data_IF_424959008471
#
_entry.id   IF_424959008471
#
_cell.length_a   1.000
_cell.length_b   1.000
_cell.length_c   1.000
_cell.angle_alpha   90.00
_cell.angle_beta   90.00
_cell.angle_gamma   90.00
#
_symmetry.space_group_name_H-M   'P 1'
#
loop_
_entity.id
_entity.type
_entity.pdbx_description
1 polymer ?
#
# COMPACT_ATOMS: atom_id res chain seq x y z
N UNK A 1 6.47 33.30 -4.65
CA UNK A 1 7.03 32.74 -3.52
C UNK A 1 6.11 32.98 -2.00
N UNK A 2 4.93 31.85 -2.32
CA UNK A 2 4.00 30.92 -1.20
C UNK A 2 4.50 30.16 0.03
N UNK A 3 4.91 30.63 1.40
CA UNK A 3 5.44 29.88 2.54
C UNK A 3 4.34 28.32 2.40
N UNK A 4 4.84 27.04 2.25
CA UNK A 4 4.34 26.01 2.74
C UNK A 4 4.47 26.13 4.23
N UNK A 5 3.31 26.16 5.07
CA UNK A 5 3.34 25.87 6.50
C UNK A 5 3.52 24.49 6.69
N UNK A 6 4.96 24.27 7.67
CA UNK A 6 5.62 23.21 8.06
C UNK A 6 4.96 22.64 9.61
N UNK A 7 4.20 21.58 9.80
CA UNK A 7 3.90 21.08 10.96
C UNK A 7 5.08 20.83 11.75
N UNK A 8 5.31 21.46 13.14
CA UNK A 8 6.06 21.32 13.92
C UNK A 8 5.78 19.90 14.45
N UNK A 9 6.37 18.56 14.76
CA UNK A 9 6.38 17.42 15.49
C UNK A 9 8.33 17.14 15.40
N UNK A 10 8.85 17.68 16.87
CA UNK A 10 9.88 17.93 17.62
C UNK A 10 10.37 16.65 17.62
N UNK A 11 11.40 16.54 16.22
CA UNK A 11 12.34 16.28 15.30
C UNK A 11 13.17 16.69 14.81
N UNK A 12 14.56 17.29 15.22
CA UNK A 12 15.25 18.50 14.54
C UNK A 12 16.36 17.82 12.93
N UNK A 13 14.71 17.28 12.49
CA UNK A 13 15.72 16.86 11.08
C UNK A 13 14.53 16.82 10.17
N UNK A 14 14.92 17.71 8.79
CA UNK A 14 13.80 18.13 7.70
C UNK A 14 13.69 16.71 6.91
N UNK A 15 12.33 16.17 7.36
CA UNK A 15 12.04 14.87 6.92
C UNK A 15 12.19 15.07 5.46
N UNK A 16 13.49 14.24 4.29
CA UNK A 16 13.28 14.54 3.11
C UNK A 16 11.41 14.56 2.66
N UNK A 17 10.81 15.24 1.82
CA UNK A 17 9.51 15.61 1.10
C UNK A 17 9.65 14.15 0.24
N UNK A 18 10.77 13.69 -0.52
CA UNK A 18 11.26 12.83 -1.99
C UNK A 18 12.08 11.59 -0.71
N UNK A 19 11.30 10.40 -1.00
CA UNK A 19 12.00 9.36 -1.02
C UNK A 19 12.99 9.12 0.45
N UNK A 20 12.28 9.08 1.22
CA UNK A 20 13.10 8.29 2.74
C UNK A 20 13.48 6.43 2.40
N UNK A 21 12.76 5.86 1.89
CA UNK A 21 13.28 4.85 1.15
C UNK A 21 13.46 4.45 -0.15
N UNK A 22 14.60 3.82 -0.32
CA UNK A 22 15.38 3.81 -1.92
C UNK A 22 14.34 2.63 -1.86
N UNK A 23 14.54 1.49 -1.79
CA UNK A 23 14.04 0.13 -1.97
C UNK A 23 12.87 -0.52 -0.72
N UNK A 24 12.64 -1.82 -1.24
CA UNK A 24 11.42 -2.66 -0.41
C UNK A 24 12.18 -3.98 -0.71
N UNK A 25 12.29 -4.37 0.30
CA UNK A 25 11.91 -6.47 0.26
C UNK A 25 10.78 -7.02 0.06
N UNK A 26 10.23 -8.05 -1.03
CA UNK A 26 9.60 -8.31 -1.56
C UNK A 26 9.40 -9.61 -0.38
N UNK A 27 8.47 -10.49 -0.76
CA UNK A 27 8.19 -11.47 0.28
C UNK A 27 9.09 -13.06 -0.20
N UNK A 28 9.68 -13.14 -1.44
CA UNK A 28 10.76 -13.87 -2.07
C UNK A 28 12.30 -13.38 -1.71
N UNK A 29 12.12 -12.49 -0.66
CA UNK A 29 13.30 -11.71 -0.77
C UNK A 29 14.06 -11.18 -1.51
N UNK A 30 13.36 -10.82 -2.76
CA UNK A 30 13.98 -9.71 -3.98
C UNK A 30 13.64 -8.80 -3.19
N UNK A 31 14.41 -7.87 -3.87
CA UNK A 31 14.99 -6.18 -3.63
C UNK A 31 14.05 -5.19 -5.16
N UNK A 32 13.01 -4.56 -4.58
CA UNK A 32 12.45 -3.66 -5.72
C UNK A 32 12.48 -2.59 -5.35
N UNK A 33 12.89 -1.44 -6.57
CA UNK A 33 12.43 0.58 -6.25
C UNK A 33 11.49 0.28 -5.30
N UNK A 34 11.51 1.29 -3.97
CA UNK A 34 10.10 1.71 -3.22
C UNK A 34 9.39 2.81 -4.35
N UNK A 35 8.43 2.83 -4.05
CA UNK A 35 7.59 4.23 -4.61
C UNK A 35 5.87 3.82 -4.14
N UNK A 36 5.83 5.27 -3.19
CA UNK A 36 5.29 5.40 -2.45
C UNK A 36 3.80 5.64 -3.00
N UNK A 37 3.84 5.85 -4.58
CA UNK A 37 2.56 5.96 -5.33
C UNK A 37 1.79 4.47 -5.04
N UNK A 38 2.44 3.80 -5.26
CA UNK A 38 1.91 2.10 -5.04
C UNK A 38 0.98 2.08 -3.94
N UNK A 39 1.51 2.83 -2.52
CA UNK A 39 0.79 2.70 -0.99
C UNK A 39 -0.66 3.49 -1.42
N UNK A 40 -0.53 4.89 -2.09
CA UNK A 40 -1.71 5.66 -2.50
C UNK A 40 -2.67 5.34 -3.08
N UNK A 41 -2.03 4.74 -4.03
CA UNK A 41 -2.97 3.55 -5.09
C UNK A 41 -3.96 2.62 -4.57
N UNK A 42 -3.13 1.97 -3.74
CA UNK A 42 -3.83 0.70 -2.91
C UNK A 42 -4.96 1.42 -2.06
N UNK A 43 -4.45 2.69 -1.28
CA UNK A 43 -5.69 2.94 -0.43
C UNK A 43 -6.64 3.59 -1.29
N UNK A 44 -6.60 4.35 -2.50
CA UNK A 44 -7.50 4.88 -3.09
C UNK A 44 -7.96 3.85 -3.52
N UNK A 45 -8.09 2.52 -3.73
CA UNK A 45 -8.93 1.50 -4.04
C UNK A 45 -9.74 0.61 -3.49
N UNK A 46 -9.06 0.86 -2.18
CA UNK A 46 -9.91 -0.17 -1.04
C UNK A 46 -10.53 1.30 -1.04
N UNK A 47 -10.74 2.59 -0.62
CA UNK A 47 -11.69 3.66 -0.40
C UNK A 47 -12.57 3.94 -1.29
N UNK A 48 -12.35 2.95 -2.66
CA UNK A 48 -13.51 3.38 -3.83
C UNK A 48 -14.35 2.07 -3.69
N UNK A 49 -13.43 1.16 -2.99
CA UNK A 49 -14.60 -0.35 -3.05
C UNK A 49 -15.80 0.29 -2.13
N UNK A 50 -15.36 1.16 -0.86
CA UNK A 50 -16.26 1.76 0.01
C UNK A 50 -17.55 2.85 0.13
N UNK A 51 -17.00 3.54 -1.16
CA UNK A 51 -17.68 4.83 -1.59
C UNK A 51 -16.99 5.79 -1.85
N UNK A 52 -15.76 5.95 -1.73
CA UNK A 52 -14.93 7.37 -1.60
C UNK A 52 -13.95 7.43 -3.06
N UNK A 53 -13.69 8.78 -3.00
CA UNK A 53 -13.45 8.86 -4.32
C UNK A 53 -11.89 9.84 -4.11
N UNK A 54 -11.95 10.33 -2.59
CA UNK A 54 -10.72 11.75 -2.48
C UNK A 54 -9.41 10.54 -2.85
N UNK A 55 -9.02 11.09 -3.46
CA UNK A 55 -7.20 10.88 -4.19
C UNK A 55 -6.07 11.67 -3.67
N UNK A 56 -6.48 12.64 -3.27
CA UNK A 56 -5.32 13.23 -2.29
C UNK A 56 -5.47 13.19 -0.84
N UNK A 57 -6.59 12.60 -0.54
CA UNK A 57 -6.71 11.81 0.97
C UNK A 57 -5.89 10.44 1.05
N UNK A 58 -5.46 10.06 -0.03
CA UNK A 58 -4.90 8.57 -0.22
C UNK A 58 -3.64 8.71 -0.28
N UNK A 59 -3.47 10.14 -1.08
CA UNK A 59 -1.74 10.60 -0.90
C UNK A 59 -1.32 11.05 0.11
N UNK A 60 -2.07 11.62 0.94
CA UNK A 60 -2.10 12.07 1.95
C UNK A 60 -1.29 11.21 3.53
N UNK A 61 -2.49 9.83 3.49
CA UNK A 61 -2.24 8.68 4.42
C UNK A 61 -1.23 7.86 4.01
N UNK A 62 -0.61 7.88 2.44
CA UNK A 62 0.74 6.91 1.54
C UNK A 62 1.68 7.83 2.78
N UNK A 63 1.70 9.01 2.38
CA UNK A 63 2.73 9.74 3.18
C UNK A 63 2.63 9.60 5.15
N UNK A 64 1.70 9.65 5.35
CA UNK A 64 1.55 9.24 7.09
C UNK A 64 2.15 7.43 6.76
N UNK A 65 1.84 6.71 6.05
CA UNK A 65 1.91 5.15 6.53
C UNK A 65 3.86 5.05 6.12
N UNK A 66 4.41 5.96 5.28
CA UNK A 66 5.89 6.22 4.97
C UNK A 66 6.60 6.93 6.10
N UNK A 67 6.26 8.13 7.22
CA UNK A 67 6.41 8.85 7.82
C UNK A 67 6.87 7.67 9.28
N UNK A 68 5.22 7.07 9.76
CA UNK A 68 5.47 5.77 10.37
C UNK A 68 6.02 4.65 10.51
N UNK A 69 6.36 4.39 9.08
CA UNK A 69 7.56 3.08 8.87
C UNK A 69 9.18 3.87 8.87
N UNK A 70 9.01 4.67 9.07
CA UNK A 70 10.84 5.95 9.01
C UNK A 70 10.83 5.93 10.38
N UNK A 71 9.71 6.10 11.12
CA UNK A 71 10.33 6.62 13.01
C UNK A 71 10.12 4.69 13.48
N UNK A 72 9.79 3.58 12.90
CA UNK A 72 10.11 2.72 13.64
C UNK A 72 11.09 1.96 12.98
N UNK A 73 11.69 1.97 12.06
CA UNK A 73 12.90 1.34 11.47
C UNK A 73 14.25 2.45 11.15
N UNK A 74 13.87 3.65 11.50
CA UNK A 74 14.85 4.61 10.27
C UNK A 74 14.95 4.30 8.67
N UNK A 75 16.05 4.61 7.95
CA UNK A 75 16.52 4.74 6.45
C UNK A 75 15.99 3.06 6.22
N UNK A 76 16.12 2.04 7.19
CA UNK A 76 16.02 0.50 7.05
C UNK A 76 15.44 0.25 5.64
N UNK A 77 15.80 -1.00 4.43
CA UNK A 77 14.42 -1.39 3.59
C UNK A 77 13.47 -1.95 4.37
N UNK A 78 11.86 -1.72 3.80
CA UNK A 78 11.12 -2.21 4.67
C UNK A 78 11.01 -3.01 4.03
N UNK A 79 10.05 -4.28 4.60
CA UNK A 79 9.57 -5.40 3.73
C UNK A 79 8.09 -5.16 3.39
N UNK A 80 7.32 -5.75 2.25
CA UNK A 80 6.05 -5.79 1.86
C UNK A 80 5.25 -5.76 2.98
N UNK A 81 5.26 -6.90 3.89
CA UNK A 81 4.59 -7.19 4.89
C UNK A 81 4.79 -6.10 6.14
N UNK A 82 5.22 -5.23 6.03
CA UNK A 82 5.64 -4.27 7.10
C UNK A 82 4.70 -3.06 6.49
N UNK A 83 4.65 -2.68 5.38
CA UNK A 83 4.16 -1.30 4.58
C UNK A 83 2.57 -1.98 4.40
N UNK A 84 2.12 -2.97 4.38
CA UNK A 84 0.90 -3.80 4.15
C UNK A 84 0.34 -3.37 5.89
N UNK A 85 1.16 -3.91 7.13
CA UNK A 85 0.35 -3.51 8.65
C UNK A 85 0.32 -1.71 8.78
N UNK A 86 1.71 -1.59 8.48
CA UNK A 86 1.44 -0.16 8.10
C UNK A 86 0.19 0.74 7.91
N UNK A 87 0.11 0.53 6.55
CA UNK A 87 -1.30 0.48 5.64
C UNK A 87 -2.37 0.95 6.92
N UNK A 88 -2.99 -0.54 7.34
CA UNK A 88 -3.65 -1.20 7.88
C UNK A 88 -4.02 -0.21 9.32
N UNK A 89 -2.94 0.04 10.03
CA UNK A 89 -3.31 1.10 10.72
C UNK A 89 -3.14 2.09 10.97
N UNK A 90 -2.65 2.83 9.72
CA UNK A 90 -2.85 4.11 9.59
C UNK A 90 -4.38 4.69 9.09
N UNK A 91 -4.94 3.71 8.40
CA UNK A 91 -6.37 3.68 8.29
C UNK A 91 -7.00 3.56 9.01
N UNK A 92 -6.78 2.90 9.98
CA UNK A 92 -7.83 2.63 11.22
C UNK A 92 -7.51 3.75 12.28
N UNK A 93 -6.43 4.62 12.68
CA UNK A 93 -6.10 5.54 13.18
C UNK A 93 -6.93 6.75 12.96
N UNK A 94 -6.75 6.85 11.53
CA UNK A 94 -7.66 7.75 11.05
C UNK A 94 -8.91 8.26 10.60
N UNK A 95 -9.46 6.74 10.97
CA UNK A 95 -10.88 6.78 11.26
C UNK A 95 -11.56 6.42 10.05
N UNK A 96 -10.53 5.50 9.01
CA UNK A 96 -11.22 5.02 8.17
C UNK A 96 -11.33 3.32 7.87
N UNK A 97 -12.01 2.88 9.21
CA UNK A 97 -12.17 1.45 9.57
C UNK A 97 -12.98 0.71 8.14
N UNK A 98 -13.60 0.94 7.43
CA UNK A 98 -14.45 0.90 6.18
C UNK A 98 -13.18 0.70 5.52
N UNK A 99 -12.38 1.45 5.11
CA UNK A 99 -11.56 1.54 4.15
C UNK A 99 -10.32 0.26 4.42
N UNK A 100 -10.04 0.51 5.51
CA UNK A 100 -9.25 -0.70 5.96
C UNK A 100 -9.53 -1.93 5.78
N UNK A 101 -10.88 -2.43 6.40
CA UNK A 101 -11.23 -3.39 5.96
C UNK A 101 -11.56 -4.01 4.98
N UNK A 102 -11.88 -3.07 4.20
CA UNK A 102 -11.75 -3.27 2.31
C UNK A 102 -10.37 -3.94 2.30
N UNK A 103 -9.35 -3.35 2.54
CA UNK A 103 -8.04 -3.44 1.90
C UNK A 103 -7.66 -4.83 2.43
N UNK A 104 -7.66 -4.70 4.16
CA UNK A 104 -7.29 -6.59 4.80
C UNK A 104 -8.09 -7.45 3.98
N UNK A 105 -9.42 -7.76 3.61
CA UNK A 105 -10.39 -8.60 2.76
C UNK A 105 -9.52 -8.83 1.67
N UNK A 106 -9.09 -7.85 0.45
CA UNK A 106 -8.41 -7.76 -0.63
C UNK A 106 -7.27 -8.00 -0.66
N UNK A 107 -6.31 -8.09 0.18
CA UNK A 107 -5.02 -9.16 0.78
C UNK A 107 -5.42 -10.53 0.89
N UNK A 108 -6.09 -10.48 1.72
CA UNK A 108 -6.56 -11.72 1.49
C UNK A 108 -7.06 -12.70 0.71
N UNK A 109 -7.44 -12.05 -0.21
CA UNK A 109 -7.80 -12.77 -1.70
C UNK A 109 -6.63 -13.19 -2.30
N UNK A 110 -5.77 -11.67 -2.41
CA UNK A 110 -4.62 -11.98 -3.24
C UNK A 110 -3.53 -13.30 -2.66
N UNK A 111 -3.64 -13.42 -0.97
CA UNK A 111 -2.74 -14.64 -0.72
C UNK A 111 -3.24 -15.72 -1.16
N UNK A 112 -4.79 -15.99 -1.05
CA UNK A 112 -5.32 -17.29 -1.29
C UNK A 112 -4.83 -17.34 -2.87
N UNK A 113 -5.51 -16.68 -3.69
CA UNK A 113 -5.17 -16.49 -5.25
C UNK A 113 -3.37 -17.18 -5.69
N UNK A 114 -2.80 -16.43 -4.73
CA UNK A 114 -1.10 -16.97 -4.72
C UNK A 114 -0.84 -18.27 -4.44
N UNK A 115 -1.04 -18.44 -3.15
CA UNK A 115 -1.35 -19.93 -2.75
C UNK A 115 -1.55 -21.21 -4.25
N UNK A 116 -3.00 -20.42 -4.42
CA UNK A 116 -3.43 -21.30 -5.58
C UNK A 116 -2.78 -21.72 -7.03
N UNK A 117 -1.93 -20.87 -7.13
CA UNK A 117 -0.63 -20.08 -8.41
C UNK A 117 0.37 -21.04 -7.91
N UNK A 118 1.00 -21.31 -6.36
CA UNK A 118 2.20 -21.90 -6.13
C UNK A 118 1.53 -23.54 -6.64
N UNK A 119 0.04 -23.68 -6.40
CA UNK A 119 0.05 -25.50 -6.93
C UNK A 119 0.02 -25.54 -7.92
N UNK A 120 -0.25 -24.80 -9.18
CA UNK A 120 -0.18 -24.89 -10.30
C UNK A 120 0.37 -24.14 -11.44
N UNK A 121 1.21 -22.99 -11.53
CA UNK A 121 2.01 -22.51 -12.00
C UNK A 121 3.62 -23.05 -11.42
N UNK A 122 4.37 -23.19 -12.81
CA UNK A 122 5.78 -23.47 -12.65
C UNK A 122 6.53 -22.04 -11.84
N UNK A 123 7.82 -22.22 -11.11
CA UNK A 123 8.45 -21.34 -10.37
C UNK A 123 8.69 -20.19 -10.99
N UNK A 124 8.83 -19.76 -12.26
CA UNK A 124 9.37 -18.55 -13.11
C UNK A 124 7.88 -17.92 -13.09
N UNK A 125 6.67 -18.71 -13.24
CA UNK A 125 5.39 -17.39 -13.54
C UNK A 125 4.70 -17.22 -12.52
N UNK A 126 4.68 -17.10 -11.12
CA UNK A 126 4.73 -17.13 -10.04
C UNK A 126 4.85 -15.43 -9.74
N UNK A 127 4.06 -14.49 -9.14
CA UNK A 127 3.85 -13.35 -8.72
C UNK A 127 4.81 -13.23 -7.66
N UNK A 128 5.95 -12.75 -7.35
CA UNK A 128 6.51 -13.07 -6.17
C UNK A 128 5.64 -11.71 -4.82
N UNK A 129 4.82 -11.12 -5.54
CA UNK A 129 4.60 -10.06 -4.66
C UNK A 129 2.61 -9.69 -5.00
N UNK A 130 2.46 -9.22 -4.15
CA UNK A 130 0.83 -8.71 -3.33
C UNK A 130 0.86 -7.62 -4.49
N UNK A 131 1.76 -7.09 -4.89
CA UNK A 131 1.31 -5.83 -5.74
C UNK A 131 1.14 -5.55 -7.16
N UNK A 132 0.21 -6.78 -7.55
CA UNK A 132 0.24 -7.16 -8.73
C UNK A 132 -1.24 -6.41 -8.79
N UNK A 133 -1.45 -5.12 -8.04
CA UNK A 133 -2.60 -3.62 -8.44
C UNK A 133 -1.43 -2.90 -9.02
N UNK A 134 -0.23 -2.92 -9.10
CA UNK A 134 1.17 -2.07 -9.35
C UNK A 134 1.45 -2.33 -10.70
N UNK A 135 1.73 -3.40 -11.16
CA UNK A 135 2.38 -3.66 -12.79
C UNK A 135 1.80 -3.59 -13.46
N UNK A 136 2.04 -2.46 -14.64
CA UNK A 136 1.19 -2.38 -16.15
C UNK A 136 0.83 -3.64 -16.49
N UNK A 137 -0.22 -3.96 -16.59
CA UNK A 137 -0.59 -4.90 -17.85
C UNK A 137 -0.92 -3.82 -18.44
N UNK A 138 -0.80 -4.16 -19.37
CA UNK A 138 -1.24 -3.00 -21.06
C UNK A 138 -2.92 -3.83 -21.31
N UNK A 139 -4.18 -2.78 -21.50
CA UNK A 139 -5.59 -2.61 -21.45
C UNK A 139 -6.19 -4.35 -20.77
N UNK A 140 -7.16 -3.88 -20.03
CA UNK A 140 -8.22 -4.41 -20.10
C UNK A 140 -7.99 -5.72 -19.01
N UNK A 141 -8.10 -5.91 -17.60
CA UNK A 141 -9.29 -6.91 -16.52
C UNK A 141 -9.38 -6.94 -15.31
N UNK A 142 -10.76 -5.83 -15.12
CA UNK A 142 -11.71 -6.62 -13.99
C UNK A 142 -10.83 -7.38 -12.90
N UNK A 143 -11.13 -6.53 -11.38
CA UNK A 143 -12.76 -7.54 -10.97
C UNK A 143 -13.93 -6.54 -10.48
N UNK A 144 -14.29 -6.38 -11.14
CA UNK A 144 -15.69 -5.76 -10.48
C UNK A 144 -16.12 -6.43 -9.04
N UNK A 145 -16.47 -5.62 -7.76
CA UNK A 145 -16.80 -6.14 -7.08
C UNK A 145 -18.56 -5.88 -7.22
N UNK A 146 -19.00 -7.48 -7.13
CA UNK A 146 -20.21 -7.65 -7.34
C UNK A 146 -20.88 -7.05 -6.00
N UNK A 147 -21.49 -6.22 -5.50
CA UNK A 147 -22.52 -5.57 -4.01
C UNK A 147 -22.90 -6.97 -3.99
N UNK A 148 -23.39 -7.66 -4.92
CA UNK A 148 -24.34 -8.50 -4.34
C UNK A 148 -23.97 -9.60 -3.57
N UNK A 149 -22.40 -10.04 -3.13
CA UNK A 149 -22.48 -11.11 -2.51
C UNK A 149 -22.40 -10.80 -0.63
N UNK A 150 -22.46 -9.28 -0.61
CA UNK A 150 -23.12 -8.78 0.96
C UNK A 150 -24.40 -9.50 1.73
N UNK A 151 -25.48 -10.12 1.43
CA UNK A 151 -26.29 -10.21 2.39
C UNK A 151 -26.57 -11.97 2.93
#
# INVERSE_FOLDING_TARGET
>A
MEGKASLRIGISEEIPEESIFQYVKKRDNTIAPFDKSKISNAIYLAAKAVGGEDKELADRLASEVVLFLYTLKGDKTPEVEEIQDAVEKILIENGHARTAKAYILYRKQREILRKKQLLTKKPEEREATDYALFVRTSDDDFVSWDRQRII
#
